data_IF_727927893636
#
_entry.id   IF_727927893636
#
_cell.length_a   1.000
_cell.length_b   1.000
_cell.length_c   1.000
_cell.angle_alpha   90.00
_cell.angle_beta   90.00
_cell.angle_gamma   90.00
#
_symmetry.space_group_name_H-M   'P 1'
#
loop_
_entity.id
_entity.type
_entity.pdbx_description
1 polymer ?
#
# COMPACT_ATOMS: atom_id res chain seq x y z
N UNK A 1 16.20 -8.97 35.19
CA UNK A 1 15.16 -9.21 34.17
C UNK A 1 15.57 -9.45 33.24
N UNK A 2 15.24 -10.32 32.35
CA UNK A 2 15.16 -10.82 30.87
C UNK A 2 14.54 -10.02 30.03
N UNK A 3 15.45 -8.85 28.99
CA UNK A 3 14.62 -8.45 27.96
C UNK A 3 14.09 -9.33 27.26
N UNK A 4 13.06 -8.47 26.77
CA UNK A 4 11.51 -9.74 26.05
C UNK A 4 12.35 -9.48 24.58
N UNK A 5 13.04 -10.80 23.98
CA UNK A 5 13.59 -10.64 22.68
C UNK A 5 12.44 -11.10 21.64
N UNK A 6 10.89 -10.20 22.00
CA UNK A 6 9.86 -10.27 21.06
C UNK A 6 10.03 -9.24 20.30
N UNK A 7 11.17 -8.37 19.72
CA UNK A 7 11.15 -7.34 18.53
C UNK A 7 11.17 -7.99 17.82
N UNK A 8 11.86 -9.34 17.46
CA UNK A 8 12.78 -9.74 16.43
C UNK A 8 11.46 -10.95 15.11
N UNK A 9 10.14 -10.94 16.07
CA UNK A 9 9.15 -11.77 15.35
C UNK A 9 8.22 -10.72 14.13
N UNK A 10 8.64 -9.33 14.57
CA UNK A 10 7.93 -8.52 14.03
C UNK A 10 8.43 -7.77 12.52
N UNK A 11 7.85 -8.87 11.00
CA UNK A 11 8.32 -8.77 9.91
C UNK A 11 8.04 -6.16 9.79
N UNK A 12 9.63 -6.33 9.32
CA UNK A 12 9.18 -4.69 9.27
C UNK A 12 9.81 -5.27 7.40
N UNK A 13 9.30 -4.22 6.88
CA UNK A 13 9.42 -3.90 5.04
C UNK A 13 9.28 -3.06 4.28
N UNK A 14 9.29 -2.62 3.30
CA UNK A 14 8.88 -1.89 2.26
C UNK A 14 8.33 -2.27 1.42
N UNK A 15 7.30 -0.69 0.99
CA UNK A 15 6.57 -1.50 0.01
C UNK A 15 6.38 -0.42 -1.14
N UNK A 16 6.50 -0.79 -2.40
CA UNK A 16 6.40 0.56 -3.41
C UNK A 16 5.24 0.67 -4.26
N UNK A 17 4.28 1.41 -3.91
CA UNK A 17 3.23 1.86 -4.95
C UNK A 17 3.68 2.37 -5.95
N UNK A 18 2.77 1.55 -7.46
CA UNK A 18 3.15 2.53 -8.62
C UNK A 18 1.75 3.16 -9.30
N UNK A 19 1.19 4.14 -10.19
CA UNK A 19 -0.07 4.51 -10.31
C UNK A 19 0.35 4.22 -11.82
N UNK A 20 -1.14 3.20 -12.42
CA UNK A 20 -1.13 2.25 -13.34
C UNK A 20 -1.52 3.51 -14.71
N UNK A 21 -0.24 4.18 -15.17
CA UNK A 21 -0.56 5.13 -16.16
C UNK A 21 -0.93 4.63 -17.15
N UNK A 22 -2.04 5.60 -18.12
CA UNK A 22 -2.90 5.24 -19.13
C UNK A 22 -1.90 4.93 -20.54
N UNK A 23 -0.17 4.63 -20.12
CA UNK A 23 0.06 4.55 -21.62
C UNK A 23 0.66 3.24 -22.26
N UNK A 24 0.46 2.63 -20.82
CA UNK A 24 0.63 1.02 -21.57
C UNK A 24 -1.00 0.65 -22.32
N UNK A 25 -0.80 0.05 -23.35
CA UNK A 25 -1.70 0.13 -24.85
C UNK A 25 -2.98 -0.86 -24.07
N UNK A 26 -3.01 -1.32 -23.07
CA UNK A 26 -3.98 -1.57 -22.53
C UNK A 26 -4.79 -0.89 -21.11
N UNK A 27 -5.68 -0.49 -22.32
CA UNK A 27 -6.77 1.01 -21.76
C UNK A 27 -6.36 1.96 -21.01
N UNK A 28 -6.76 2.80 -21.33
CA UNK A 28 -6.77 4.22 -20.13
C UNK A 28 -7.48 3.55 -18.98
N UNK A 29 -6.49 3.76 -17.88
CA UNK A 29 -6.90 3.89 -16.47
C UNK A 29 -7.40 4.87 -15.61
N UNK A 30 -8.90 4.44 -16.09
CA UNK A 30 -9.55 5.49 -15.33
C UNK A 30 -9.85 5.30 -14.06
N UNK A 31 -9.31 4.74 -12.81
CA UNK A 31 -9.96 4.21 -11.88
C UNK A 31 -9.15 4.67 -10.78
N UNK A 32 -7.46 5.13 -10.99
CA UNK A 32 -6.85 5.30 -9.53
C UNK A 32 -5.87 3.51 -8.98
N UNK A 33 -5.92 2.72 -10.21
CA UNK A 33 -5.13 1.52 -9.66
C UNK A 33 -3.94 1.56 -9.30
N UNK A 34 -3.81 1.25 -8.13
CA UNK A 34 -1.97 1.04 -7.79
C UNK A 34 -1.08 -0.27 -7.83
N UNK A 35 0.41 -0.89 -8.57
CA UNK A 35 0.68 -1.67 -8.56
C UNK A 35 1.70 -1.67 -7.13
N UNK A 36 1.67 -2.66 -6.47
CA UNK A 36 2.19 -2.59 -5.36
C UNK A 36 3.52 -3.37 -5.26
N UNK A 37 4.43 -3.87 -4.46
CA UNK A 37 5.83 -4.50 -4.73
C UNK A 37 6.36 -4.58 -3.15
N UNK A 38 6.64 -5.04 -2.86
CA UNK A 38 6.65 -5.68 -1.34
C UNK A 38 8.43 -6.06 -1.04
N UNK A 39 8.91 -5.93 -0.34
CA UNK A 39 10.31 -6.33 0.17
C UNK A 39 10.35 -6.52 1.92
N UNK A 40 10.61 -7.19 2.38
CA UNK A 40 10.53 -8.13 3.51
C UNK A 40 12.19 -7.54 4.10
N UNK A 41 12.19 -7.01 4.79
CA UNK A 41 14.26 -6.54 5.04
C UNK A 41 14.45 -7.34 6.44
N UNK A 42 14.08 -8.58 6.72
CA UNK A 42 14.52 -9.54 7.56
C UNK A 42 14.79 -11.17 7.41
N UNK A 43 15.32 -11.34 6.10
CA UNK A 43 15.86 -12.69 6.05
C UNK A 43 16.65 -12.88 4.39
N UNK A 44 17.85 -13.37 5.40
CA UNK A 44 19.30 -13.62 4.26
C UNK A 44 19.15 -14.11 3.28
N UNK A 45 18.69 -13.75 2.10
CA UNK A 45 18.73 -14.41 0.78
C UNK A 45 17.37 -14.62 0.00
N UNK A 46 16.60 -13.64 0.74
CA UNK A 46 15.33 -13.45 0.17
C UNK A 46 15.05 -12.33 -0.80
N UNK A 47 15.10 -12.89 -2.18
CA UNK A 47 14.43 -12.30 -3.16
C UNK A 47 13.13 -12.23 -2.91
N UNK A 48 12.69 -12.56 -2.50
CA UNK A 48 10.50 -12.73 -2.29
C UNK A 48 10.11 -11.11 -2.66
N UNK A 49 10.27 -10.76 -3.78
CA UNK A 49 9.22 -9.44 -4.33
C UNK A 49 7.48 -10.13 -4.46
N UNK A 50 7.16 -10.10 -3.27
CA UNK A 50 5.41 -10.22 -3.10
C UNK A 50 4.86 -9.19 -4.05
N UNK A 51 3.97 -9.22 -5.02
CA UNK A 51 3.12 -8.33 -5.75
C UNK A 51 1.90 -8.16 -5.63
N UNK A 52 1.38 -6.77 -5.51
CA UNK A 52 -0.07 -6.57 -5.63
C UNK A 52 -0.57 -5.80 -6.32
N UNK A 53 -2.39 -5.23 -6.04
CA UNK A 53 -2.82 -4.46 -7.07
C UNK A 53 -3.70 -4.07 -5.67
N UNK A 54 -3.62 -2.88 -5.80
CA UNK A 54 -4.64 -1.84 -5.29
C UNK A 54 -6.12 -1.37 -6.08
N UNK A 55 -6.91 -1.81 -5.92
CA UNK A 55 -7.65 -1.33 -6.92
C UNK A 55 -8.60 -0.54 -5.78
N UNK A 56 -9.02 0.99 -6.35
CA UNK A 56 -9.95 1.84 -5.81
C UNK A 56 -11.43 1.44 -5.16
N UNK A 57 -11.76 1.73 -4.10
CA UNK A 57 -13.32 0.97 -3.95
C UNK A 57 -14.31 2.44 -4.96
N UNK A 58 -14.65 1.94 -5.54
CA UNK A 58 -15.59 3.14 -6.29
C UNK A 58 -16.64 3.58 -5.35
N UNK A 59 -16.32 5.13 -5.09
CA UNK A 59 -16.88 5.90 -4.07
C UNK A 59 -17.58 6.44 -4.97
N UNK A 60 -19.25 6.06 -5.59
CA UNK A 60 -19.79 7.17 -5.65
C UNK A 60 -19.89 8.31 -5.53
N UNK A 61 -19.74 9.15 -6.53
CA UNK A 61 -18.96 10.91 -6.19
C UNK A 61 -19.82 11.26 -4.98
N UNK A 62 -19.27 11.44 -3.87
CA UNK A 62 -19.30 12.54 -3.03
C UNK A 62 -19.18 13.51 -3.60
N UNK A 63 -19.98 13.97 -3.84
CA UNK A 63 -20.70 15.51 -4.44
C UNK A 63 -19.89 16.51 -3.60
N UNK A 64 -18.35 17.05 -3.53
CA UNK A 64 -17.74 17.58 -2.88
C UNK A 64 -17.26 19.10 -3.26
N UNK A 65 -18.02 19.98 -3.23
CA UNK A 65 -17.30 21.09 -3.40
C UNK A 65 -16.12 22.20 -3.86
N UNK A 66 -15.97 23.00 -4.17
CA UNK A 66 -15.12 23.62 -5.04
C UNK A 66 -13.75 23.87 -4.37
N UNK A 67 -13.14 22.88 -3.58
CA UNK A 67 -11.99 22.50 -2.66
C UNK A 67 -11.53 21.07 -2.60
N UNK A 68 -11.58 20.91 -3.78
CA UNK A 68 -11.26 19.52 -3.90
C UNK A 68 -9.72 19.12 -3.51
N UNK A 69 -9.02 18.99 -3.41
CA UNK A 69 -7.53 18.16 -3.10
C UNK A 69 -6.45 18.05 -3.73
N UNK A 70 -5.51 18.79 -3.86
CA UNK A 70 -4.60 18.45 -5.04
C UNK A 70 -4.77 16.80 -6.04
N UNK A 71 -4.87 16.50 -7.15
CA UNK A 71 -5.26 15.58 -7.65
C UNK A 71 -4.16 14.24 -7.46
N UNK A 72 -3.87 13.97 -6.48
CA UNK A 72 -2.73 12.79 -5.84
C UNK A 72 -3.06 11.34 -5.99
N UNK A 73 -2.05 10.54 -7.44
CA UNK A 73 -2.70 9.70 -7.39
C UNK A 73 -2.42 8.43 -6.43
N UNK A 74 -2.60 8.74 -5.51
CA UNK A 74 -1.91 7.53 -4.14
C UNK A 74 -3.29 7.63 -3.34
N UNK A 75 -3.99 8.99 -3.01
CA UNK A 75 -4.72 9.17 -2.14
C UNK A 75 -5.73 8.65 -2.03
N UNK A 76 -6.36 7.53 -0.90
CA UNK A 76 -7.74 7.22 -1.76
C UNK A 76 -8.16 5.88 -0.71
N UNK A 77 -8.80 5.43 -0.84
CA UNK A 77 -9.25 4.12 -0.48
C UNK A 77 -9.42 2.77 -1.14
N UNK A 78 -8.88 1.64 -0.90
CA UNK A 78 -8.36 0.57 -2.06
C UNK A 78 -8.48 -0.95 -1.56
N UNK A 79 -8.94 -1.59 -2.30
CA UNK A 79 -9.03 -3.01 -1.66
C UNK A 79 -7.77 -3.49 -2.61
N UNK A 80 -6.77 -4.22 -1.63
CA UNK A 80 -5.41 -4.73 -2.16
C UNK A 80 -5.73 -6.25 -2.13
N UNK A 81 -4.97 -6.70 -3.04
CA UNK A 81 -4.52 -8.19 -3.14
C UNK A 81 -3.44 -8.14 -3.07
N UNK A 82 -3.10 -9.43 -2.46
CA UNK A 82 -1.47 -10.07 -2.84
C UNK A 82 -1.51 -10.86 -3.20
N UNK A 83 0.08 -11.22 -4.44
CA UNK A 83 0.42 -12.63 -4.81
C UNK A 83 1.31 -12.78 -4.47
N UNK A 84 2.13 -14.32 -3.87
CA UNK A 84 3.55 -14.64 -3.23
C UNK A 84 4.54 -14.77 -4.64
N UNK A 85 5.17 -15.24 -4.18
CA UNK A 85 6.44 -15.56 -5.36
C UNK A 85 5.77 -16.56 -6.29
N UNK A 86 4.92 -17.73 -6.17
CA UNK A 86 4.72 -18.68 -6.39
C UNK A 86 3.33 -18.33 -7.48
N UNK A 87 3.03 -16.93 -7.26
CA UNK A 87 1.60 -16.39 -7.97
C UNK A 87 0.19 -16.66 -7.50
N UNK A 88 0.12 -17.27 -6.65
CA UNK A 88 -0.77 -17.56 -5.67
C UNK A 88 -1.30 -16.22 -4.74
N UNK A 89 -2.95 -16.06 -4.97
CA UNK A 89 -3.42 -14.49 -4.25
C UNK A 89 -3.60 -14.95 -3.28
N UNK A 90 -3.32 -14.23 -2.34
CA UNK A 90 -4.12 -13.94 -1.07
C UNK A 90 -5.44 -13.54 -0.94
N UNK A 91 -5.97 -13.60 0.49
CA UNK A 91 -7.14 -12.99 1.13
C UNK A 91 -7.26 -11.31 0.45
N UNK A 92 -7.91 -10.55 -0.04
CA UNK A 92 -7.84 -9.10 -0.33
C UNK A 92 -7.69 -8.45 1.13
N UNK A 93 -7.51 -7.25 1.54
CA UNK A 93 -6.94 -6.24 2.41
C UNK A 93 -7.66 -4.99 1.80
N UNK A 94 -8.52 -4.17 3.26
CA UNK A 94 -8.84 -3.04 3.30
C UNK A 94 -7.10 -1.87 3.20
N UNK A 95 -6.73 -1.00 2.29
CA UNK A 95 -5.91 -0.09 2.51
C UNK A 95 -6.14 1.14 2.07
N UNK A 96 -5.78 2.01 3.45
CA UNK A 96 -6.58 3.46 3.22
C UNK A 96 -4.75 4.11 3.21
N UNK A 97 -4.74 5.22 1.98
CA UNK A 97 -3.68 5.71 1.93
C UNK A 97 -4.28 7.57 2.15
N UNK A 98 -3.23 8.36 2.99
CA UNK A 98 -3.90 10.04 3.76
C UNK A 98 -2.41 10.24 3.38
N UNK A 99 -2.47 11.88 3.64
CA UNK A 99 -1.09 12.38 3.09
C UNK A 99 -1.13 13.72 4.34
N UNK A 100 -0.27 13.97 4.93
CA UNK A 100 0.24 15.09 6.21
C UNK A 100 1.31 15.89 5.66
N UNK A 101 1.33 16.82 4.89
CA UNK A 101 2.33 17.16 4.28
C UNK A 101 3.03 16.52 3.37
N UNK A 102 4.59 16.40 3.07
CA UNK A 102 4.81 15.54 2.10
C UNK A 102 4.80 13.93 2.94
N UNK A 103 4.55 13.83 4.04
CA UNK A 103 4.71 12.28 4.51
C UNK A 103 3.39 11.48 4.22
N UNK A 104 3.10 10.29 3.63
CA UNK A 104 2.26 9.79 3.35
C UNK A 104 1.87 8.75 4.39
N UNK A 105 0.80 8.31 5.07
CA UNK A 105 0.33 7.33 6.05
C UNK A 105 -0.64 6.34 4.90
N UNK A 106 -0.01 5.07 4.95
CA UNK A 106 -0.45 4.02 4.72
C UNK A 106 -1.27 2.97 5.50
N UNK A 107 -2.73 2.45 5.59
CA UNK A 107 -3.02 1.60 6.57
C UNK A 107 -3.83 0.52 5.86
N UNK A 108 -3.17 -0.93 6.31
CA UNK A 108 -3.77 -2.27 6.17
C UNK A 108 -4.41 -2.81 7.03
N UNK A 109 -5.99 -3.02 6.66
CA UNK A 109 -6.47 -3.57 7.54
C UNK A 109 -7.86 -4.77 7.49
N UNK A 110 -8.20 -5.44 8.03
CA UNK A 110 -8.97 -6.68 7.62
C UNK A 110 -10.03 -6.96 8.90
N UNK A 111 -11.16 -6.63 8.29
CA UNK A 111 -12.65 -6.75 9.53
C UNK A 111 -12.79 -5.26 10.00
N UNK A 112 -12.26 -3.84 9.20
CA UNK A 112 -11.99 -3.10 10.28
C UNK A 112 -10.94 -2.74 11.47
N UNK A 113 -9.99 -3.55 11.49
CA UNK A 113 -9.33 -3.33 12.37
C UNK A 113 -8.03 -3.47 11.59
N UNK A 114 -7.31 -2.45 12.23
CA UNK A 114 -5.50 -2.41 11.67
C UNK A 114 -4.81 -3.03 11.91
N UNK A 115 -4.22 -3.49 11.08
CA UNK A 115 -3.09 -4.92 11.25
C UNK A 115 -1.74 -3.99 10.93
N UNK A 116 -1.52 -3.30 9.98
CA UNK A 116 -0.46 -2.87 9.58
C UNK A 116 -0.88 -1.00 8.99
N UNK A 117 0.44 -0.50 9.60
CA UNK A 117 1.10 1.32 9.38
C UNK A 117 2.26 0.89 8.82
N UNK A 118 2.10 1.66 7.88
CA UNK A 118 2.93 2.38 6.85
C UNK A 118 3.28 4.19 6.33
N UNK A 119 4.44 4.12 6.79
CA UNK A 119 5.07 6.07 6.61
C UNK A 119 5.89 5.81 4.96
N UNK A 120 5.42 6.47 4.34
CA UNK A 120 6.22 6.94 3.13
C UNK A 120 6.48 8.18 2.29
N UNK A 121 6.74 8.66 1.30
CA UNK A 121 7.07 9.80 0.88
C UNK A 121 7.30 9.15 -0.67
N UNK A 122 7.05 10.06 -1.70
CA UNK A 122 7.06 10.21 -3.10
C UNK A 122 8.39 10.03 -3.53
N UNK A 123 9.19 9.54 -4.34
CA UNK A 123 10.55 9.02 -4.60
C UNK A 123 10.60 8.55 -6.36
N UNK A 124 10.54 9.46 -7.48
CA UNK A 124 10.66 9.16 -8.65
C UNK A 124 9.01 8.36 -9.31
N UNK A 125 8.29 9.54 -8.76
CA UNK A 125 6.88 9.20 -9.06
C UNK A 125 6.03 7.56 -8.37
N UNK A 126 6.76 6.89 -7.81
CA UNK A 126 6.29 6.33 -6.70
C UNK A 126 6.22 6.48 -5.32
N UNK A 127 5.26 6.06 -4.90
CA UNK A 127 4.77 6.29 -3.27
C UNK A 127 5.79 4.76 -2.15
N UNK A 128 6.95 5.21 -1.79
CA UNK A 128 7.38 4.06 -0.54
C UNK A 128 7.37 4.40 0.55
N UNK A 129 6.54 3.52 0.89
CA UNK A 129 6.40 2.76 2.30
C UNK A 129 6.97 2.38 3.05
N UNK A 130 7.96 2.45 4.29
CA UNK A 130 8.04 1.63 5.53
C UNK A 130 7.10 1.05 6.12
N UNK A 131 6.80 0.07 6.09
CA UNK A 131 5.42 -0.72 7.20
C UNK A 131 5.90 -2.10 8.30
N UNK A 132 5.15 -1.70 9.56
CA UNK A 132 5.09 -2.23 10.67
C UNK A 132 3.63 -3.31 11.19
N UNK A 133 3.32 -4.07 11.76
CA UNK A 133 2.53 -4.48 12.34
C UNK A 133 2.00 -3.19 13.59
N UNK A 134 0.87 -3.67 13.58
CA UNK A 134 0.23 -2.76 14.65
C UNK A 134 0.06 -4.13 16.06
N UNK A 135 0.71 -3.58 16.69
CA UNK A 135 0.62 -4.66 17.93
C UNK A 135 -0.71 -3.92 19.27
#
# INVERSE_FOLDING_TARGET
MPESFDTLNNPIGAVTYTPVNATDNIARNPNGTLLAHWAFSAQEGIDVVCKGIAVPYVTEKHDAGDDAPENDPFIGDYKITYAGPDGQESDPWDLVITREGEIYHAIWSKNDVAHYHGIGFISQENLICGWRPVT
#
